data_IF_441862701612
#
_entry.id   IF_441862701612
#
_cell.length_a   1.000
_cell.length_b   1.000
_cell.length_c   1.000
_cell.angle_alpha   90.00
_cell.angle_beta   90.00
_cell.angle_gamma   90.00
#
_symmetry.space_group_name_H-M   'P 1'
#
loop_
_entity.id
_entity.type
_entity.pdbx_description
1 polymer ?
#
# COMPACT_ATOMS: atom_id res chain seq x y z
N UNK A 1 14.50 -7.27 -11.97
CA UNK A 1 14.22 -6.05 -12.42
C UNK A 1 12.99 -5.72 -13.05
N UNK A 2 12.95 -4.18 -12.55
CA UNK A 2 11.30 -3.82 -13.11
C UNK A 2 11.58 -2.52 -14.13
N UNK A 3 10.37 -2.93 -14.88
CA UNK A 3 10.22 -2.09 -15.80
C UNK A 3 8.59 -1.52 -16.41
N UNK A 4 8.45 -0.24 -16.35
CA UNK A 4 7.29 0.68 -16.57
C UNK A 4 6.41 -0.77 -17.32
N UNK A 5 5.29 -1.12 -17.26
CA UNK A 5 4.21 -1.78 -18.01
C UNK A 5 3.98 -0.66 -19.07
N UNK A 6 4.11 -0.30 -20.21
CA UNK A 6 3.91 0.34 -21.18
C UNK A 6 2.60 0.06 -21.50
N UNK A 7 1.56 -1.25 -22.33
CA UNK A 7 0.30 -1.38 -22.27
C UNK A 7 -0.67 -0.87 -20.79
N UNK A 8 -0.62 -1.49 -19.43
CA UNK A 8 -1.08 -0.93 -18.38
C UNK A 8 -0.30 0.49 -18.00
N UNK A 9 -0.27 1.58 -17.79
CA UNK A 9 0.30 2.72 -17.30
C UNK A 9 0.11 2.58 -16.02
N UNK A 10 1.23 2.81 -15.26
CA UNK A 10 1.64 2.99 -14.01
C UNK A 10 1.77 1.55 -12.88
N UNK A 11 1.61 0.38 -13.76
CA UNK A 11 2.15 -0.63 -13.15
C UNK A 11 3.31 -1.18 -13.66
N UNK A 12 4.61 -1.97 -12.76
CA UNK A 12 5.43 -2.26 -12.94
C UNK A 12 5.62 -3.71 -13.38
N UNK A 13 6.27 -4.67 -14.24
CA UNK A 13 6.54 -6.14 -14.85
C UNK A 13 8.09 -6.19 -13.79
N UNK A 14 8.36 -7.13 -13.67
CA UNK A 14 9.28 -8.02 -13.56
C UNK A 14 10.17 -8.88 -14.47
N UNK A 15 11.07 -8.44 -14.95
CA UNK A 15 11.26 -9.02 -16.41
C UNK A 15 12.38 -10.49 -16.36
N UNK A 16 12.66 -11.25 -15.08
CA UNK A 16 12.29 -12.55 -14.28
C UNK A 16 11.07 -12.83 -14.08
N UNK A 17 10.41 -14.01 -15.57
CA UNK A 17 9.55 -14.95 -14.72
C UNK A 17 9.44 -15.68 -13.35
N UNK A 18 10.11 -15.98 -13.13
CA UNK A 18 10.72 -16.90 -11.93
C UNK A 18 10.25 -16.15 -10.83
N UNK A 19 11.24 -14.78 -10.71
CA UNK A 19 11.09 -14.08 -9.43
C UNK A 19 9.46 -13.68 -9.62
N UNK A 20 9.25 -12.70 -10.76
CA UNK A 20 7.37 -12.89 -10.90
C UNK A 20 7.04 -13.56 -10.11
N UNK A 21 6.90 -14.81 -10.15
CA UNK A 21 6.12 -15.98 -9.62
C UNK A 21 5.96 -15.47 -8.45
N UNK A 22 7.23 -16.12 -7.59
CA UNK A 22 7.99 -15.99 -6.12
C UNK A 22 7.16 -14.57 -5.36
N UNK A 23 6.84 -13.39 -6.25
CA UNK A 23 6.63 -11.94 -5.34
C UNK A 23 5.04 -12.17 -5.67
N UNK A 24 4.21 -12.74 -6.53
CA UNK A 24 2.74 -13.47 -6.09
C UNK A 24 2.40 -14.02 -5.30
N UNK A 25 3.36 -15.22 -5.29
CA UNK A 25 3.22 -16.10 -4.37
C UNK A 25 3.43 -15.45 -2.89
N UNK A 26 3.78 -14.41 -2.72
CA UNK A 26 4.00 -13.81 -1.27
C UNK A 26 3.40 -11.93 -1.13
N UNK A 27 2.18 -12.31 -2.53
CA UNK A 27 0.88 -11.89 -2.05
C UNK A 27 0.94 -10.20 -2.94
N UNK A 28 2.07 -10.06 -3.96
CA UNK A 28 2.26 -8.85 -4.64
C UNK A 28 1.82 -8.83 -6.01
N UNK A 29 1.39 -7.94 -6.48
CA UNK A 29 0.96 -7.74 -7.94
C UNK A 29 -0.26 -8.24 -7.94
N UNK A 30 -0.78 -7.50 -9.43
CA UNK A 30 -2.18 -8.24 -10.26
C UNK A 30 -1.85 -8.51 -11.43
N UNK A 31 -2.47 -8.78 -11.73
CA UNK A 31 -2.28 -9.30 -13.47
C UNK A 31 -2.21 -8.70 -14.39
N UNK A 32 -1.55 -7.02 -14.04
CA UNK A 32 -1.26 -6.08 -14.77
C UNK A 32 0.21 -5.79 -14.34
N UNK A 33 0.58 -6.66 -12.98
CA UNK A 33 1.98 -6.12 -12.83
C UNK A 33 1.66 -5.81 -11.22
N UNK A 34 2.94 -5.01 -10.86
CA UNK A 34 3.34 -4.26 -9.56
C UNK A 34 2.70 -3.06 -9.22
N UNK A 35 1.77 -2.19 -8.39
CA UNK A 35 1.60 -1.21 -8.34
C UNK A 35 2.66 -0.56 -7.92
N UNK A 36 2.66 1.17 -7.93
CA UNK A 36 4.18 2.05 -8.03
C UNK A 36 4.55 1.97 -6.48
N UNK A 37 3.48 1.48 -5.60
CA UNK A 37 4.10 1.24 -4.12
C UNK A 37 5.01 -0.44 -3.57
N UNK A 38 4.36 -1.20 -4.62
CA UNK A 38 4.64 -2.59 -4.20
C UNK A 38 6.18 -2.39 -4.94
N UNK A 39 6.56 -1.95 -6.33
CA UNK A 39 7.34 -1.99 -7.13
C UNK A 39 8.32 -0.80 -6.45
N UNK A 40 8.11 0.60 -5.73
CA UNK A 40 8.86 1.07 -4.43
C UNK A 40 9.33 0.37 -3.21
N UNK A 41 8.45 -0.63 -2.79
CA UNK A 41 8.86 -1.61 -1.63
C UNK A 41 9.86 -2.32 -2.08
N UNK A 42 9.64 -3.54 -2.79
CA UNK A 42 10.89 -4.21 -3.21
C UNK A 42 12.03 -3.89 -3.86
N UNK A 43 12.10 -2.55 -4.07
CA UNK A 43 12.82 -2.00 -4.57
C UNK A 43 13.77 -1.69 -3.06
N UNK A 44 12.89 -0.61 -2.50
CA UNK A 44 13.70 -0.90 -0.78
C UNK A 44 14.07 -1.81 -0.15
N UNK A 45 13.56 -3.17 -0.38
CA UNK A 45 13.69 -3.95 0.48
C UNK A 45 15.32 -4.64 -0.43
N UNK A 46 15.78 -3.93 -1.34
CA UNK A 46 16.87 -4.69 -2.38
C UNK A 46 16.33 -6.20 -3.00
N UNK A 47 14.66 -6.45 -3.13
CA UNK A 47 14.48 -7.51 -3.64
C UNK A 47 14.45 -7.49 -5.32
N UNK A 48 13.92 -6.04 -5.60
CA UNK A 48 14.38 -6.02 -7.29
C UNK A 48 15.35 -4.13 -7.49
N UNK A 49 14.92 -4.05 -8.43
CA UNK A 49 15.67 -3.04 -9.13
C UNK A 49 15.17 -2.27 -10.30
N UNK A 50 15.28 -1.09 -10.42
CA UNK A 50 14.69 -0.31 -11.52
C UNK A 50 15.78 -0.66 -12.52
N UNK A 51 15.11 -0.99 -13.46
CA UNK A 51 16.03 -1.04 -15.05
C UNK A 51 16.59 0.54 -15.17
N UNK A 52 16.04 1.44 -14.93
CA UNK A 52 16.24 3.10 -14.86
C UNK A 52 16.01 3.84 -13.63
N UNK A 53 17.02 4.73 -13.58
CA UNK A 53 17.04 4.91 -11.98
C UNK A 53 16.74 4.70 -10.83
N UNK A 54 16.97 5.44 -9.54
CA UNK A 54 17.09 5.57 -8.17
C UNK A 54 15.60 5.07 -7.53
N UNK A 55 15.82 4.64 -6.50
CA UNK A 55 14.73 4.50 -5.50
C UNK A 55 14.31 6.33 -5.23
N UNK A 56 15.15 6.93 -5.09
CA UNK A 56 15.37 8.34 -4.44
C UNK A 56 14.16 9.51 -6.14
N UNK A 57 14.93 8.68 -7.25
CA UNK A 57 13.95 9.55 -8.21
C UNK A 57 12.67 8.99 -8.64
N UNK A 58 12.75 7.70 -8.66
CA UNK A 58 11.51 7.48 -8.48
C UNK A 58 10.29 7.76 -7.57
N UNK A 59 10.48 7.68 -6.42
CA UNK A 59 9.91 8.72 -5.12
C UNK A 59 9.07 9.80 -6.07
N UNK A 60 10.35 10.55 -6.15
CA UNK A 60 10.62 11.84 -6.26
C UNK A 60 9.21 12.24 -7.80
N UNK A 61 9.40 11.33 -8.86
CA UNK A 61 8.26 11.16 -9.59
C UNK A 61 7.17 10.86 -9.00
N UNK A 62 6.98 10.00 -8.51
CA UNK A 62 5.78 9.25 -7.69
C UNK A 62 4.91 10.40 -7.24
N UNK A 63 5.72 11.37 -6.60
CA UNK A 63 5.26 12.13 -5.56
C UNK A 63 4.58 13.67 -6.42
N UNK A 64 5.19 13.28 -7.35
CA UNK A 64 4.57 14.47 -8.31
C UNK A 64 3.32 14.31 -8.86
N UNK A 65 2.81 12.94 -8.93
CA UNK A 65 1.79 12.44 -9.61
C UNK A 65 0.53 12.57 -8.14
N UNK A 66 1.31 11.91 -7.04
CA UNK A 66 0.67 11.78 -6.09
C UNK A 66 1.24 11.79 -4.98
N UNK A 67 0.97 13.42 -4.27
CA UNK A 67 1.38 14.47 -2.99
C UNK A 67 1.70 13.18 -1.65
N UNK A 68 0.65 11.90 -1.30
CA UNK A 68 0.74 11.09 -1.06
C UNK A 68 1.57 9.72 -1.12
N UNK A 69 2.17 9.57 -1.92
CA UNK A 69 3.05 8.54 -2.39
C UNK A 69 4.36 8.35 -1.20
N UNK A 70 4.89 9.28 -1.06
CA UNK A 70 6.38 8.66 -0.25
C UNK A 70 5.67 8.54 1.26
N UNK A 71 4.32 9.27 1.70
CA UNK A 71 3.79 8.45 2.96
C UNK A 71 3.15 7.18 2.65
N UNK A 72 3.01 7.15 1.93
CA UNK A 72 2.13 5.83 1.67
C UNK A 72 3.10 4.69 1.49
N UNK A 73 4.24 4.76 1.21
CA UNK A 73 5.38 3.69 1.01
C UNK A 73 6.01 3.51 2.01
N UNK A 74 5.84 4.38 2.63
CA UNK A 74 6.95 4.40 4.13
C UNK A 74 5.52 3.60 5.16
N UNK A 75 4.44 3.75 5.11
CA UNK A 75 3.41 3.11 5.81
C UNK A 75 3.39 1.68 5.01
N UNK A 76 3.50 1.72 4.32
CA UNK A 76 3.25 0.38 3.15
C UNK A 76 4.59 -0.60 3.46
N UNK A 77 5.95 0.32 3.63
CA UNK A 77 7.18 -0.37 4.21
C UNK A 77 6.44 -1.41 5.82
N UNK A 78 6.13 -0.38 6.22
CA UNK A 78 6.09 -0.83 8.17
C UNK A 78 5.28 -1.73 8.25
N UNK A 79 3.83 -1.72 7.52
CA UNK A 79 3.06 -2.87 7.54
C UNK A 79 3.89 -4.05 6.70
N UNK A 80 4.24 -3.98 5.54
CA UNK A 80 4.79 -5.15 5.49
C UNK A 80 5.80 -5.85 5.92
N UNK A 81 6.42 -5.09 6.60
CA UNK A 81 7.78 -5.73 7.77
C UNK A 81 7.39 -6.39 8.73
N UNK A 82 5.68 -6.05 8.93
CA UNK A 82 5.26 -6.71 10.30
C UNK A 82 5.08 -8.51 9.74
N UNK A 83 5.14 -8.78 8.58
CA UNK A 83 4.90 -10.25 7.78
C UNK A 83 2.94 -10.37 7.80
N UNK A 84 2.17 -9.05 7.68
CA UNK A 84 1.01 -9.30 7.15
C UNK A 84 0.95 -8.59 5.18
N UNK A 85 0.17 -9.52 4.85
CA UNK A 85 -0.18 -8.76 3.56
C UNK A 85 -0.96 -7.89 3.88
N UNK A 86 -0.23 -6.85 2.60
CA UNK A 86 -1.16 -5.49 2.27
C UNK A 86 -1.15 -5.38 0.61
N UNK A 87 -2.18 -4.68 0.23
CA UNK A 87 -2.73 -4.75 -0.94
C UNK A 87 -3.70 -3.12 -0.90
N UNK A 88 -2.58 -2.43 -2.13
CA UNK A 88 -3.13 -1.45 -2.16
C UNK A 88 -4.53 -1.12 -3.53
N UNK A 89 -5.04 -0.38 -3.25
CA UNK A 89 -6.20 -0.26 -4.02
C UNK A 89 -5.84 0.30 -5.77
N UNK A 90 -6.65 -0.18 -6.50
CA UNK A 90 -6.25 -0.40 -8.12
C UNK A 90 -6.43 1.15 -8.17
N UNK A 91 -7.33 2.00 -7.95
CA UNK A 91 -7.87 3.21 -8.24
C UNK A 91 -7.39 4.03 -7.31
N UNK A 92 -6.40 3.84 -6.40
CA UNK A 92 -5.80 5.25 -5.89
C UNK A 92 -5.04 4.98 -4.30
N UNK A 93 -4.33 5.39 -4.11
CA UNK A 93 -3.48 5.17 -2.44
C UNK A 93 -3.63 5.42 -1.75
N UNK A 94 -5.37 5.93 -1.73
CA UNK A 94 -5.29 6.54 -0.12
C UNK A 94 -5.98 5.76 0.81
N UNK A 95 -5.87 4.23 0.38
CA UNK A 95 -6.56 3.01 1.07
C UNK A 95 -5.52 1.91 0.95
N UNK A 96 -5.06 1.48 2.01
CA UNK A 96 -4.47 0.12 1.97
C UNK A 96 -5.35 -1.08 2.03
N UNK A 97 -5.54 -2.51 1.91
CA UNK A 97 -6.13 -3.66 2.87
C UNK A 97 -5.03 -4.30 3.24
N UNK A 98 -5.06 -4.37 5.09
CA UNK A 98 -4.21 -5.28 5.14
C UNK A 98 -4.95 -6.71 5.79
N UNK A 99 -4.45 -7.72 5.58
CA UNK A 99 -4.49 -8.92 5.54
C UNK A 99 -4.17 -9.41 7.50
N UNK A 100 -4.62 -10.47 8.04
CA UNK A 100 -3.87 -10.97 9.05
C UNK A 100 -3.03 -11.72 8.71
N UNK A 101 -1.59 -11.42 9.04
CA UNK A 101 -0.36 -12.43 9.57
C UNK A 101 -0.43 -13.83 8.95
N UNK A 102 0.18 -14.96 8.29
CA UNK A 102 -0.24 -15.99 7.92
C UNK A 102 -1.33 -16.40 7.11
N UNK A 103 -1.95 -15.41 6.34
CA UNK A 103 -2.71 -15.72 5.81
C UNK A 103 -2.80 -15.77 4.09
N UNK A 104 -2.59 -16.59 3.38
CA UNK A 104 -2.21 -16.92 1.88
C UNK A 104 -3.40 -16.08 1.28
N UNK A 105 -2.78 -16.00 0.07
CA UNK A 105 -3.38 -15.35 -1.29
C UNK A 105 -4.89 -15.85 -1.35
N UNK A 106 -5.22 -17.20 -0.86
CA UNK A 106 -6.25 -17.33 -1.11
C UNK A 106 -7.61 -18.03 0.26
N UNK A 107 -7.20 -17.45 0.72
CA UNK A 107 -7.86 -17.04 2.36
C UNK A 107 -8.40 -16.19 2.54
N UNK A 108 -8.97 -15.31 1.68
CA UNK A 108 -9.02 -13.93 1.30
C UNK A 108 -10.28 -13.15 2.17
N UNK A 109 -10.23 -13.06 3.59
CA UNK A 109 -10.52 -11.89 3.89
C UNK A 109 -10.02 -10.78 4.20
N UNK A 110 -9.53 -9.27 3.91
CA UNK A 110 -9.29 -8.27 4.71
C UNK A 110 -9.50 -7.97 5.85
N UNK A 111 -9.10 -8.00 7.09
CA UNK A 111 -9.48 -7.76 8.25
C UNK A 111 -9.47 -6.25 8.15
N UNK A 112 -8.54 -5.47 7.44
CA UNK A 112 -8.15 -3.94 8.18
C UNK A 112 -8.34 -2.98 6.84
N UNK A 113 -8.78 -2.18 6.81
CA UNK A 113 -8.79 -0.81 6.04
C UNK A 113 -8.01 0.13 6.43
N UNK A 114 -6.65 0.41 5.92
CA UNK A 114 -5.58 1.57 6.39
C UNK A 114 -6.16 2.71 5.30
N UNK A 115 -6.65 3.81 6.06
CA UNK A 115 -6.75 4.85 5.73
C UNK A 115 -5.75 5.87 5.59
N UNK A 116 -4.89 6.39 4.59
CA UNK A 116 -3.67 7.28 4.52
C UNK A 116 -3.95 8.99 5.04
N UNK A 117 -3.63 9.25 5.89
CA UNK A 117 -4.41 11.01 6.52
C UNK A 117 -3.01 11.54 6.94
N UNK A 118 -2.26 11.75 5.70
CA UNK A 118 -1.01 12.59 6.28
C UNK A 118 -0.90 13.93 6.98
N UNK A 119 -0.23 14.13 7.95
CA UNK A 119 -0.05 15.27 8.24
C UNK A 119 -1.17 15.48 9.74
N UNK A 120 -1.40 16.26 10.47
CA UNK A 120 -2.23 16.74 11.11
C UNK A 120 -2.95 15.56 11.93
N UNK A 121 -3.53 15.19 13.25
CA UNK A 121 -4.75 14.29 13.41
C UNK A 121 -5.92 14.33 12.58
N UNK A 122 -6.43 13.68 11.80
CA UNK A 122 -8.20 13.95 11.15
C UNK A 122 -9.23 14.69 11.78
N UNK A 123 -9.87 15.86 11.26
CA UNK A 123 -10.94 16.19 11.91
C UNK A 123 -11.73 15.19 12.33
N UNK A 124 -12.98 15.54 13.22
CA UNK A 124 -14.31 14.55 13.30
C UNK A 124 -14.95 14.02 12.66
N UNK A 125 -15.10 14.85 11.86
CA UNK A 125 -16.21 14.82 9.87
C UNK A 125 -14.80 14.41 9.17
N UNK A 126 -14.04 13.99 9.10
CA UNK A 126 -12.85 13.26 8.22
C UNK A 126 -13.20 11.78 8.86
N UNK A 127 -13.06 11.41 10.00
CA UNK A 127 -13.28 10.78 10.82
C UNK A 127 -14.38 9.62 10.50
N UNK A 128 -15.46 10.62 10.95
CA UNK A 128 -16.70 9.55 10.56
C UNK A 128 -16.84 9.50 9.21
N UNK A 129 -16.30 10.17 7.89
CA UNK A 129 -16.88 9.39 6.60
C UNK A 129 -15.56 8.53 6.66
N UNK A 130 -14.51 8.15 7.29
CA UNK A 130 -14.06 6.85 6.99
C UNK A 130 -14.32 5.96 7.78
N UNK A 131 -14.92 6.22 8.71
CA UNK A 131 -16.00 5.47 8.94
C UNK A 131 -17.04 4.57 9.05
N UNK A 132 -17.54 5.04 7.78
CA UNK A 132 -18.31 4.92 6.73
C UNK A 132 -18.25 4.44 5.48
N UNK A 133 -17.20 4.61 5.29
CA UNK A 133 -16.43 3.70 4.28
C UNK A 133 -16.04 2.30 4.62
N UNK A 134 -14.98 2.41 5.85
CA UNK A 134 -15.06 1.16 6.89
C UNK A 134 -16.52 0.16 7.07
N UNK A 135 -17.21 0.89 7.30
CA UNK A 135 -18.28 0.32 7.81
C UNK A 135 -18.93 -1.00 6.37
N UNK A 136 -19.24 0.14 5.50
CA UNK A 136 -19.64 -0.38 4.23
C UNK A 136 -18.64 -1.44 3.66
N UNK A 137 -17.26 -1.51 3.92
CA UNK A 137 -16.64 -2.29 3.86
C UNK A 137 -16.74 -3.62 4.49
N UNK A 138 -16.84 -3.53 5.20
CA UNK A 138 -16.88 -4.62 6.62
C UNK A 138 -15.93 -4.82 7.03
N UNK A 139 -14.88 -3.98 7.29
CA UNK A 139 -13.36 -4.04 7.95
C UNK A 139 -13.08 -2.76 9.00
N UNK A 140 -11.89 -3.44 9.77
CA UNK A 140 -11.99 -2.62 11.12
C UNK A 140 -10.89 -1.64 10.24
N UNK A 141 -11.24 -0.20 10.74
CA UNK A 141 -10.91 0.65 10.82
C UNK A 141 -9.56 1.07 11.07
N UNK A 142 -8.02 1.41 10.37
CA UNK A 142 -6.76 1.88 11.09
C UNK A 142 -6.93 3.24 10.58
N UNK A 143 -6.53 4.27 10.93
CA UNK A 143 -5.71 5.80 10.61
C UNK A 143 -4.75 5.64 10.35
N UNK A 144 -4.02 5.67 9.64
CA UNK A 144 -2.47 6.35 9.49
C UNK A 144 -2.08 7.44 9.22
N UNK A 145 -1.82 8.57 9.79
CA UNK A 145 -1.47 9.61 9.94
C UNK A 145 0.04 9.83 10.62
N UNK A 146 0.68 11.67 10.52
CA UNK A 146 1.62 12.10 10.89
C UNK A 146 2.56 11.98 9.72
N UNK A 147 3.72 11.90 9.25
CA UNK A 147 5.09 12.49 8.57
C UNK A 147 5.68 11.12 8.16
N UNK A 148 6.16 11.33 6.97
CA UNK A 148 7.29 9.71 6.51
C UNK A 148 7.93 9.30 7.63
N UNK A 149 8.50 10.35 8.61
CA UNK A 149 9.40 9.89 9.60
C UNK A 149 9.10 9.41 11.12
N UNK A 150 7.39 9.76 10.57
CA UNK A 150 6.98 9.58 12.59
C UNK A 150 5.40 9.23 11.82
N UNK A 151 5.03 7.73 11.66
CA UNK A 151 3.90 7.54 11.33
C UNK A 151 2.94 7.01 13.03
N UNK A 152 2.02 7.31 12.97
CA UNK A 152 0.67 7.39 13.81
C UNK A 152 -0.39 6.34 13.37
N UNK A 153 -0.28 5.10 14.51
CA UNK A 153 -1.71 4.26 13.61
C UNK A 153 -2.62 4.74 14.76
N UNK A 154 -3.99 4.72 14.56
CA UNK A 154 -5.11 4.79 15.24
C UNK A 154 -5.74 3.51 15.12
N UNK A 155 -6.79 2.34 15.73
CA UNK A 155 -7.60 1.73 15.44
C UNK A 155 -8.64 2.64 16.01
N UNK A 156 -9.99 2.79 15.09
CA UNK A 156 -11.02 3.33 15.22
C UNK A 156 -11.90 2.57 15.69
N UNK A 157 -13.35 2.39 16.55
CA UNK A 157 -14.36 1.44 16.73
C UNK A 157 -15.48 1.83 17.06
N UNK A 158 -16.73 2.07 16.14
CA UNK A 158 -17.67 2.52 16.83
C UNK A 158 -18.55 1.63 17.61
N UNK A 159 -18.99 2.47 18.86
CA UNK A 159 -19.80 1.87 20.03
C UNK A 159 -21.21 2.33 19.53
N UNK A 160 -22.11 0.98 19.43
CA UNK A 160 -23.54 1.32 19.19
C UNK A 160 -24.03 1.16 21.38
N UNK A 161 -24.46 2.36 21.37
CA UNK A 161 -25.23 1.68 23.13
C UNK A 161 -26.57 1.97 22.92
#
# INVERSE_FOLDING_TARGET
MLVENKPHKGFYLETDAALSAKFTEAGFGFEEGFTPLEAGYLVKIKRASFESGTLDSFVAAQKKKDKIFPFALEVYFQIRSTGRMVRPYSKGIKYLRAYAPGVGRLQERPSQLIALLPGSVPSAKTLADEVKVAHLARLDLIIATGTEKEIRYYKISSFNW
#
